data_IF_032949107988
#
_entry.id   IF_032949107988
#
_cell.length_a   1.000
_cell.length_b   1.000
_cell.length_c   1.000
_cell.angle_alpha   90.00
_cell.angle_beta   90.00
_cell.angle_gamma   90.00
#
_symmetry.space_group_name_H-M   'P 1'
#
loop_
_entity.id
_entity.type
_entity.pdbx_description
1 polymer ?
#
# COMPACT_ATOMS: atom_id res chain seq x y z
N UNK A 1 -14.34 30.40 -8.83
CA UNK A 1 -14.28 29.21 -8.30
C UNK A 1 -14.31 28.40 -9.58
N UNK A 2 -13.57 27.78 -10.24
CA UNK A 2 -13.75 26.73 -11.05
C UNK A 2 -12.86 25.25 -10.63
N UNK A 3 -13.66 23.92 -10.35
CA UNK A 3 -13.58 23.01 -9.71
C UNK A 3 -13.26 21.73 -11.08
N UNK A 4 -11.98 22.46 -11.98
CA UNK A 4 -11.22 22.09 -13.10
C UNK A 4 -10.58 20.53 -12.37
N UNK A 5 -11.48 19.16 -12.83
CA UNK A 5 -11.13 17.68 -12.91
C UNK A 5 -9.57 17.35 -13.26
N UNK A 6 -8.65 17.99 -12.73
CA UNK A 6 -7.52 17.15 -13.48
C UNK A 6 -7.03 15.98 -12.32
N UNK A 7 -6.74 15.78 -12.94
CA UNK A 7 -6.21 13.99 -12.22
C UNK A 7 -4.79 14.80 -12.24
N UNK A 8 -3.87 14.65 -10.95
CA UNK A 8 -2.95 14.82 -10.93
C UNK A 8 -1.99 14.09 -11.57
N UNK A 9 -1.61 13.32 -12.67
CA UNK A 9 -0.50 12.55 -12.91
C UNK A 9 0.88 13.44 -12.98
N UNK A 10 1.39 13.19 -11.85
CA UNK A 10 2.58 13.49 -11.64
C UNK A 10 3.45 13.24 -12.59
N UNK A 11 4.05 14.42 -13.41
CA UNK A 11 5.16 14.07 -14.60
C UNK A 11 6.23 13.86 -14.18
N UNK A 12 7.21 12.55 -13.99
CA UNK A 12 8.45 12.51 -14.40
C UNK A 12 8.75 11.37 -14.35
N UNK A 13 9.81 10.98 -16.06
CA UNK A 13 10.05 9.99 -16.21
C UNK A 13 10.25 8.51 -15.84
N UNK A 14 9.24 7.49 -15.39
CA UNK A 14 8.98 6.32 -15.17
C UNK A 14 7.50 6.28 -14.27
N UNK A 15 6.66 6.17 -15.06
CA UNK A 15 5.42 5.74 -14.61
C UNK A 15 5.49 4.37 -14.72
N UNK A 16 5.63 3.34 -13.52
CA UNK A 16 6.38 2.09 -13.31
C UNK A 16 4.48 1.75 -13.31
N UNK A 17 3.38 2.48 -14.23
CA UNK A 17 2.26 1.15 -14.73
C UNK A 17 2.93 -0.40 -14.88
N UNK A 18 3.04 -1.62 -13.83
CA UNK A 18 3.57 -2.91 -14.86
C UNK A 18 2.93 -3.09 -16.04
N UNK A 19 3.47 -3.72 -16.70
CA UNK A 19 3.43 -3.72 -18.50
C UNK A 19 1.94 -4.82 -18.73
N UNK A 20 0.83 -4.98 -17.55
CA UNK A 20 -0.39 -6.07 -17.40
C UNK A 20 -0.79 -5.42 -17.01
N UNK A 21 -2.40 -5.58 -17.29
CA UNK A 21 -3.65 -5.37 -16.70
C UNK A 21 -4.19 -5.21 -15.58
N UNK A 22 -4.39 -3.36 -15.37
CA UNK A 22 -4.92 -2.95 -14.33
C UNK A 22 -6.07 -3.71 -13.64
N UNK A 23 -6.68 -4.61 -14.00
CA UNK A 23 -8.14 -4.85 -13.74
C UNK A 23 -8.72 -5.42 -12.50
N UNK A 24 -7.52 -5.75 -11.71
CA UNK A 24 -6.89 -6.41 -10.09
C UNK A 24 -5.44 -6.05 -9.62
N UNK A 25 -5.16 -5.33 -8.44
CA UNK A 25 -4.13 -5.01 -8.24
C UNK A 25 -3.75 -6.38 -7.37
N UNK A 26 -2.34 -6.59 -7.85
CA UNK A 26 -1.36 -7.62 -7.61
C UNK A 26 -0.83 -7.54 -6.12
N UNK A 27 -0.52 -6.47 -5.74
CA UNK A 27 -0.36 -5.69 -4.11
C UNK A 27 -1.23 -6.44 -3.39
N UNK A 28 -2.58 -5.91 -3.78
CA UNK A 28 -3.26 -6.45 -3.12
C UNK A 28 -3.66 -7.93 -2.74
N UNK A 29 -3.39 -8.43 -4.06
CA UNK A 29 -3.54 -10.52 -3.84
C UNK A 29 -2.34 -10.90 -2.61
N UNK A 30 -1.05 -10.49 -2.96
CA UNK A 30 -0.08 -10.95 -2.35
C UNK A 30 0.13 -10.30 -1.21
N UNK A 31 -0.40 -9.25 -0.48
CA UNK A 31 -0.47 -8.80 0.23
C UNK A 31 -1.20 -9.40 1.33
N UNK A 32 -2.03 -9.90 0.94
CA UNK A 32 -3.69 -10.58 1.25
C UNK A 32 -3.20 -12.00 1.87
N UNK A 33 -2.59 -12.10 0.61
CA UNK A 33 -2.55 -13.75 0.62
C UNK A 33 -1.25 -14.03 2.35
N UNK A 34 0.17 -13.33 1.93
CA UNK A 34 0.63 -12.92 3.09
C UNK A 34 0.45 -13.32 4.35
N UNK A 35 -0.48 -11.90 4.60
CA UNK A 35 -1.35 -11.76 5.89
C UNK A 35 -1.75 -13.44 6.10
N UNK A 36 -2.67 -13.83 5.58
CA UNK A 36 -3.26 -14.70 5.65
C UNK A 36 -2.04 -16.29 6.41
N UNK A 37 -0.95 -16.14 5.20
CA UNK A 37 -0.19 -17.47 5.36
C UNK A 37 0.41 -17.18 7.09
N UNK A 38 1.01 -15.72 7.16
CA UNK A 38 1.51 -15.03 8.15
C UNK A 38 0.87 -15.43 9.66
N UNK A 39 -0.69 -15.39 9.22
CA UNK A 39 -0.92 -15.93 10.20
C UNK A 39 -1.21 -17.16 10.73
N UNK A 40 -1.38 -18.00 9.77
CA UNK A 40 -1.05 -19.69 9.57
C UNK A 40 -0.48 -19.73 10.48
N UNK A 41 0.88 -19.32 9.91
CA UNK A 41 2.83 -19.83 10.38
C UNK A 41 2.60 -19.82 12.08
N UNK A 42 2.16 -18.29 12.01
CA UNK A 42 2.31 -17.79 13.46
C UNK A 42 1.70 -18.16 14.57
N UNK A 43 0.22 -18.67 14.84
CA UNK A 43 -0.56 -18.93 14.94
C UNK A 43 -1.55 -17.91 15.55
N UNK A 44 -1.45 -16.69 15.13
CA UNK A 44 -2.00 -14.90 15.57
C UNK A 44 -2.32 -14.23 14.23
N UNK A 45 -3.12 -13.73 14.43
CA UNK A 45 -3.38 -12.80 13.70
C UNK A 45 -2.59 -11.21 13.47
N UNK A 46 -1.92 -11.61 15.06
CA UNK A 46 -0.76 -9.98 15.51
C UNK A 46 0.44 -10.16 15.16
N UNK A 47 1.10 -9.04 15.37
CA UNK A 47 2.68 -9.03 14.95
C UNK A 47 3.22 -10.02 15.87
N UNK A 48 3.89 -10.40 16.19
CA UNK A 48 4.90 -11.10 17.28
C UNK A 48 5.55 -9.59 17.80
N UNK A 49 5.27 -9.46 19.48
CA UNK A 49 5.21 -8.53 20.04
C UNK A 49 4.00 -7.87 20.11
N UNK A 50 3.29 -7.73 19.38
CA UNK A 50 1.88 -6.82 19.53
C UNK A 50 1.67 -5.90 18.41
N UNK A 51 3.11 -4.64 17.85
CA UNK A 51 2.72 -3.63 16.81
C UNK A 51 4.06 -4.11 15.77
N UNK A 52 3.76 -4.46 14.53
CA UNK A 52 5.01 -3.88 13.53
C UNK A 52 4.94 -2.34 13.81
N UNK A 53 6.16 -2.03 13.57
CA UNK A 53 6.13 -0.49 12.77
C UNK A 53 7.46 -0.24 12.02
N UNK A 54 7.47 0.66 11.26
CA UNK A 54 8.09 1.34 10.20
C UNK A 54 7.95 3.06 10.17
N UNK A 55 9.79 3.49 10.50
CA UNK A 55 10.05 4.45 11.29
C UNK A 55 10.65 5.22 9.62
N UNK A 56 9.80 6.51 9.43
CA UNK A 56 9.82 7.24 7.79
C UNK A 56 10.15 8.29 8.51
N UNK A 57 11.74 9.00 8.59
CA UNK A 57 12.66 10.25 8.66
C UNK A 57 12.15 10.97 7.57
N UNK A 58 12.20 12.16 8.43
CA UNK A 58 11.83 13.51 7.98
C UNK A 58 12.47 13.55 6.16
N UNK A 59 12.20 13.55 5.36
CA UNK A 59 12.94 14.24 3.56
C UNK A 59 13.55 12.30 3.08
N UNK A 60 13.37 11.87 3.80
CA UNK A 60 14.51 10.37 3.54
C UNK A 60 13.56 9.15 2.92
N UNK A 61 12.32 9.09 2.93
CA UNK A 61 11.24 7.50 3.00
C UNK A 61 11.13 7.63 2.21
N UNK A 62 11.21 8.35 0.75
CA UNK A 62 10.12 8.64 -0.17
C UNK A 62 11.62 9.01 -1.37
N UNK A 63 11.22 8.15 -2.42
CA UNK A 63 12.09 7.90 -3.60
C UNK A 63 12.47 8.82 -4.49
N UNK A 64 11.07 9.73 -5.10
CA UNK A 64 11.04 10.44 -6.33
C UNK A 64 10.37 11.82 -5.94
N UNK A 65 10.31 11.80 -4.15
CA UNK A 65 9.53 13.51 -3.70
C UNK A 65 10.49 13.51 -2.13
N UNK A 66 10.42 14.70 -2.07
CA UNK A 66 11.06 15.18 -0.46
C UNK A 66 10.16 14.70 0.43
N UNK A 67 10.05 13.94 1.13
CA UNK A 67 9.22 13.39 2.66
C UNK A 67 9.42 12.29 3.37
N UNK A 68 8.71 11.99 4.26
CA UNK A 68 7.82 12.93 4.80
C UNK A 68 8.45 14.42 5.35
N UNK A 69 7.25 15.24 5.87
CA UNK A 69 7.60 16.62 6.19
C UNK A 69 8.00 16.82 7.78
N UNK A 70 7.59 15.71 8.43
CA UNK A 70 8.25 15.35 9.73
C UNK A 70 8.68 13.91 9.40
N UNK A 71 8.91 13.10 10.81
CA UNK A 71 8.91 12.10 10.97
C UNK A 71 8.23 11.26 11.40
N UNK A 72 7.81 10.25 10.61
CA UNK A 72 6.17 10.00 10.84
C UNK A 72 6.99 8.11 11.17
N UNK A 73 6.09 7.45 12.01
CA UNK A 73 6.46 6.26 12.45
C UNK A 73 4.88 5.51 11.77
N UNK A 74 4.80 4.19 11.12
CA UNK A 74 3.63 3.45 10.70
C UNK A 74 3.93 2.68 11.72
N UNK A 75 2.26 2.15 11.51
CA UNK A 75 2.50 1.32 12.97
C UNK A 75 1.31 0.23 12.50
N UNK A 76 1.03 -1.13 13.01
CA UNK A 76 0.01 -1.92 12.51
C UNK A 76 0.13 -2.70 13.57
N UNK A 77 -0.93 -3.14 14.05
CA UNK A 77 -1.24 -4.47 14.98
C UNK A 77 -1.36 -5.97 14.83
N UNK A 78 -2.11 -5.59 13.66
CA UNK A 78 -2.12 -7.15 12.47
C UNK A 78 -1.75 -7.38 11.48
N UNK A 79 -1.40 -7.90 10.84
CA UNK A 79 -0.93 -8.51 9.36
C UNK A 79 -1.77 -8.03 8.34
N UNK A 80 -3.21 -8.06 8.56
CA UNK A 80 -4.12 -7.88 7.91
C UNK A 80 -4.15 -6.08 7.81
N UNK A 81 -3.64 -5.29 8.89
CA UNK A 81 -3.69 -4.08 8.86
C UNK A 81 -2.51 -3.74 8.02
N UNK A 82 -1.52 -3.90 7.67
CA UNK A 82 -0.28 -3.78 6.82
C UNK A 82 -0.58 -3.99 5.51
N UNK A 83 -1.32 -5.03 5.39
CA UNK A 83 -1.47 -5.77 3.85
C UNK A 83 -2.73 -4.17 3.40
N UNK A 84 -3.74 -4.02 4.32
CA UNK A 84 -4.18 -3.09 3.69
C UNK A 84 -3.89 -1.60 3.64
N UNK A 85 -3.03 -1.50 4.40
CA UNK A 85 -2.19 -0.34 3.93
C UNK A 85 -0.90 -0.40 2.67
N UNK A 86 -0.53 -1.83 2.56
CA UNK A 86 0.19 -1.52 1.01
C UNK A 86 -0.76 -1.48 -0.14
N UNK A 87 -2.28 -2.23 0.18
CA UNK A 87 -3.21 -2.22 -1.13
C UNK A 87 -3.23 -0.95 -1.22
N UNK A 88 -3.48 0.14 -0.04
CA UNK A 88 -3.77 1.25 0.16
C UNK A 88 -2.99 2.52 -0.46
N UNK A 89 -1.69 1.76 -0.10
CA UNK A 89 -0.77 2.82 -1.46
C UNK A 89 -0.62 2.83 -2.56
N UNK A 90 -1.27 1.78 -2.97
CA UNK A 90 -1.20 1.87 -4.99
C UNK A 90 -2.35 2.69 -5.36
N UNK A 91 -3.28 3.10 -4.59
CA UNK A 91 -4.35 3.94 -4.91
C UNK A 91 -3.67 5.85 -4.36
N UNK A 92 -3.28 5.56 -3.52
CA UNK A 92 -2.23 7.10 -3.10
C UNK A 92 -1.38 7.59 -4.01
N UNK A 93 -0.53 6.34 -4.43
CA UNK A 93 0.71 6.25 -4.81
C UNK A 93 0.36 6.56 -7.04
N UNK A 94 -1.23 6.74 -6.80
CA UNK A 94 -1.82 7.02 -8.35
C UNK A 94 -1.33 5.61 -9.53
N UNK A 95 -1.37 4.62 -9.05
CA UNK A 95 -1.04 3.70 -9.94
C UNK A 95 -2.45 2.54 -9.99
N UNK A 96 -3.33 2.48 -9.19
CA UNK A 96 -4.13 1.74 -9.31
C UNK A 96 -6.03 2.57 -8.72
N UNK A 97 -6.79 2.56 -9.28
CA UNK A 97 -7.92 3.18 -9.07
C UNK A 97 -8.43 2.33 -7.91
N UNK A 98 -9.52 2.67 -6.88
CA UNK A 98 -10.31 2.07 -5.97
C UNK A 98 -10.80 1.07 -6.31
N UNK A 99 -11.65 0.54 -7.36
CA UNK A 99 -12.07 -0.57 -7.96
C UNK A 99 -11.14 -2.13 -7.93
N UNK A 100 -9.88 -1.91 -8.41
CA UNK A 100 -8.74 -3.00 -8.56
C UNK A 100 -8.37 -3.44 -7.66
N UNK A 101 -8.38 -2.47 -6.55
CA UNK A 101 -7.98 -3.35 -4.86
C UNK A 101 -9.26 -4.43 -4.29
N UNK A 102 -10.21 -4.13 -4.10
CA UNK A 102 -11.35 -4.97 -3.39
C UNK A 102 -11.18 -6.22 -3.75
N UNK A 103 -10.84 -6.61 -4.86
CA UNK A 103 -11.28 -7.62 -5.77
C UNK A 103 -9.91 -8.27 -5.64
N UNK A 104 -8.61 -7.68 -5.16
CA UNK A 104 -7.11 -8.26 -5.48
C UNK A 104 -7.32 -9.01 -3.90
N UNK A 105 -7.83 -8.18 -2.63
CA UNK A 105 -8.05 -8.49 -1.62
C UNK A 105 -8.60 -9.76 -1.39
N UNK A 106 -10.13 -10.24 -2.05
CA UNK A 106 -10.96 -11.11 -1.89
C UNK A 106 -10.12 -12.34 -2.53
N UNK A 107 -9.38 -12.21 -3.21
CA UNK A 107 -8.35 -13.31 -4.07
C UNK A 107 -7.56 -13.94 -3.14
N UNK A 108 -6.71 -12.78 -2.70
CA UNK A 108 -5.82 -13.58 -2.03
C UNK A 108 -5.79 -13.99 -0.30
N UNK A 109 -7.43 -13.83 -0.21
CA UNK A 109 -7.49 -14.49 1.55
C UNK A 109 -7.92 -15.94 1.08
#
# INVERSE_FOLDING_TARGET
MDFGGKLVVLPTAIFVISPFDGYMSDYSTFSRAAAVVLTAITGSEYFPGGMGAFEAPKNASLAFERGPSTDVTLRWATYRDASDQCSLSRIWGGIHPPVDDLRGRFIGE
#
